data_IF_943355010821
#
_entry.id   IF_943355010821
#
_cell.length_a   1.000
_cell.length_b   1.000
_cell.length_c   1.000
_cell.angle_alpha   90.00
_cell.angle_beta   90.00
_cell.angle_gamma   90.00
#
_symmetry.space_group_name_H-M   'P 1'
#
loop_
_entity.id
_entity.type
_entity.pdbx_description
1 polymer ?
#
# COMPACT_ATOMS: atom_id res chain seq x y z
N UNK A 1 -13.96 -2.47 -4.49
CA UNK A 1 -13.43 -0.71 -3.99
C UNK A 1 -12.56 -1.04 -3.07
N UNK A 2 -11.93 0.19 -2.57
CA UNK A 2 -11.05 0.11 -1.19
C UNK A 2 -11.35 1.51 -0.35
N UNK A 3 -11.30 0.99 1.12
CA UNK A 3 -11.48 2.21 1.14
C UNK A 3 -10.45 2.70 2.41
N UNK A 4 -10.15 4.03 2.25
CA UNK A 4 -8.56 4.59 2.97
C UNK A 4 -9.65 5.75 3.99
N UNK A 5 -8.69 5.42 5.25
CA UNK A 5 -9.18 6.52 6.26
C UNK A 5 -7.96 6.92 6.60
N UNK A 6 -7.45 8.20 6.71
CA UNK A 6 -6.68 9.05 7.45
C UNK A 6 -6.75 9.47 8.39
N UNK A 7 -6.07 9.15 9.37
CA UNK A 7 -6.13 9.83 11.06
C UNK A 7 -4.93 10.61 11.39
N UNK A 8 -4.99 12.25 11.12
CA UNK A 8 -4.01 12.91 11.75
C UNK A 8 -4.13 13.53 13.15
N UNK A 9 -2.86 12.55 13.86
CA UNK A 9 -2.66 13.49 15.10
C UNK A 9 -1.73 14.34 15.18
N UNK A 10 -1.88 15.72 15.99
CA UNK A 10 -1.25 16.87 16.10
C UNK A 10 -0.60 17.00 17.50
N UNK A 11 0.14 17.00 18.35
CA UNK A 11 0.28 16.71 19.64
C UNK A 11 0.75 18.63 19.96
N UNK A 12 -0.30 19.36 20.75
CA UNK A 12 0.10 20.53 21.02
C UNK A 12 0.47 20.80 22.18
N UNK A 13 1.67 19.66 23.07
CA UNK A 13 2.29 19.81 24.39
C UNK A 13 3.61 20.34 24.41
N UNK A 14 4.43 20.26 22.72
CA UNK A 14 6.22 20.73 22.90
C UNK A 14 6.20 21.35 21.72
N UNK A 15 7.53 21.95 21.77
CA UNK A 15 7.88 23.11 21.40
C UNK A 15 8.52 22.77 19.95
N UNK A 16 8.19 21.18 19.52
CA UNK A 16 8.34 20.78 18.37
C UNK A 16 7.30 19.98 18.08
N UNK A 17 6.70 20.84 16.46
CA UNK A 17 5.42 20.50 15.99
C UNK A 17 5.33 18.96 15.24
N UNK A 18 5.40 18.21 16.55
CA UNK A 18 5.18 16.65 16.11
C UNK A 18 4.00 16.09 15.41
N UNK A 19 4.03 15.84 14.16
CA UNK A 19 2.32 15.33 13.69
C UNK A 19 2.64 13.74 13.50
N UNK A 20 1.85 12.95 14.39
CA UNK A 20 1.25 11.70 13.37
C UNK A 20 0.06 11.30 12.67
N UNK A 21 0.70 10.32 12.02
CA UNK A 21 -0.50 10.25 10.65
C UNK A 21 -0.56 8.62 10.69
N UNK A 22 -1.56 8.24 11.35
CA UNK A 22 -2.63 6.37 10.64
C UNK A 22 -2.90 6.80 9.38
N UNK A 23 -2.92 5.66 8.63
CA UNK A 23 -3.23 5.33 7.65
C UNK A 23 -4.31 4.02 7.48
N UNK A 24 -5.54 3.60 7.81
CA UNK A 24 -6.22 2.59 7.93
C UNK A 24 -6.82 2.30 6.35
N UNK A 25 -6.66 1.14 6.37
CA UNK A 25 -6.94 0.93 4.35
C UNK A 25 -8.01 -0.12 4.67
N UNK A 26 -8.97 -0.92 4.18
CA UNK A 26 -9.99 -1.52 4.22
C UNK A 26 -9.72 -2.29 2.59
N UNK A 27 -9.40 -2.99 2.32
CA UNK A 27 -9.00 -3.78 1.33
C UNK A 27 -9.92 -4.86 1.00
N UNK A 28 -10.71 -4.24 -0.60
CA UNK A 28 -11.58 -5.47 -1.06
C UNK A 28 -11.16 -6.71 -1.22
N UNK A 29 -11.91 -7.54 -1.22
CA UNK A 29 -11.77 -8.93 -1.37
C UNK A 29 -10.64 -9.22 -2.33
N UNK A 30 -10.19 -10.53 -1.97
CA UNK A 30 -8.87 -11.17 -3.11
C UNK A 30 -9.58 -12.10 -3.83
N UNK A 31 -10.70 -12.53 -3.81
CA UNK A 31 -11.43 -13.85 -4.29
C UNK A 31 -10.76 -14.23 -6.01
N UNK A 32 -10.61 -15.76 -6.15
CA UNK A 32 -10.03 -15.96 -7.51
C UNK A 32 -11.08 -15.94 -8.52
N UNK A 33 -10.20 -15.91 -9.64
CA UNK A 33 -11.26 -15.28 -10.82
C UNK A 33 -12.58 -16.81 -11.46
N UNK A 34 -11.87 -17.83 -10.53
CA UNK A 34 -12.70 -19.24 -11.09
C UNK A 34 -14.23 -19.16 -10.36
N UNK A 35 -14.20 -18.14 -9.11
CA UNK A 35 -15.54 -18.03 -8.54
C UNK A 35 -16.47 -16.64 -9.44
N UNK A 36 -15.32 -16.29 -10.19
CA UNK A 36 -16.46 -15.23 -11.13
C UNK A 36 -16.83 -15.93 -12.42
N UNK A 37 -16.70 -16.91 -13.09
CA UNK A 37 -17.26 -17.80 -14.46
C UNK A 37 -18.10 -17.56 -14.64
N UNK A 38 -19.46 -17.00 -13.67
CA UNK A 38 -20.67 -16.55 -14.08
C UNK A 38 -21.28 -14.80 -14.09
N UNK A 39 -19.85 -14.52 -13.70
CA UNK A 39 -19.90 -12.75 -13.66
C UNK A 39 -20.84 -12.24 -14.76
N UNK A 40 -21.13 -11.27 -14.77
CA UNK A 40 -21.28 -10.40 -15.87
C UNK A 40 -20.12 -9.80 -16.39
N UNK A 41 -19.93 -9.61 -17.39
CA UNK A 41 -18.39 -8.67 -18.24
C UNK A 41 -18.29 -7.91 -17.35
N UNK A 42 -18.92 -6.72 -17.04
CA UNK A 42 -19.18 -5.61 -16.00
C UNK A 42 -18.20 -5.93 -14.83
N UNK A 43 -18.95 -7.01 -13.90
CA UNK A 43 -18.10 -7.37 -13.08
C UNK A 43 -17.01 -8.04 -12.77
N UNK A 44 -16.68 -8.84 -14.06
CA UNK A 44 -15.67 -8.97 -14.15
C UNK A 44 -14.60 -7.92 -14.22
N UNK A 45 -14.67 -7.05 -15.00
CA UNK A 45 -14.18 -5.74 -15.20
C UNK A 45 -13.43 -5.13 -13.81
N UNK A 46 -14.71 -4.92 -12.96
CA UNK A 46 -14.35 -4.88 -11.69
C UNK A 46 -13.71 -5.11 -10.97
N UNK A 47 -13.82 -6.36 -11.33
CA UNK A 47 -12.96 -7.93 -10.08
C UNK A 47 -11.50 -7.26 -10.66
N UNK A 48 -11.51 -7.82 -11.99
CA UNK A 48 -10.08 -7.71 -12.65
C UNK A 48 -9.04 -6.51 -11.92
N UNK A 49 -9.71 -5.14 -12.20
CA UNK A 49 -9.21 -3.95 -11.48
C UNK A 49 -8.87 -3.86 -10.15
N UNK A 50 -9.78 -4.28 -9.60
CA UNK A 50 -9.71 -4.83 -7.88
C UNK A 50 -8.12 -5.08 -7.29
N UNK A 51 -8.10 -6.50 -8.03
CA UNK A 51 -7.07 -7.63 -8.26
C UNK A 51 -5.44 -7.31 -8.72
N UNK A 52 -5.95 -5.86 -9.79
CA UNK A 52 -4.74 -5.48 -10.10
C UNK A 52 -4.11 -4.40 -8.88
N UNK A 53 -4.93 -3.80 -8.45
CA UNK A 53 -4.62 -3.13 -7.23
C UNK A 53 -4.25 -3.67 -5.91
N UNK A 54 -4.81 -4.95 -6.10
CA UNK A 54 -4.47 -5.68 -5.09
C UNK A 54 -2.78 -6.24 -4.92
N UNK A 55 -2.44 -6.67 -5.80
CA UNK A 55 -1.62 -7.02 -6.71
C UNK A 55 -0.22 -6.08 -6.54
N UNK A 56 -0.57 -4.87 -7.22
CA UNK A 56 0.35 -3.76 -6.84
C UNK A 56 0.96 -3.29 -5.63
N UNK A 57 0.40 -3.55 -4.89
CA UNK A 57 0.13 -3.33 -3.06
C UNK A 57 0.89 -4.35 -2.84
N UNK A 58 0.97 -5.90 -3.68
CA UNK A 58 1.93 -6.61 -2.41
C UNK A 58 3.11 -6.52 -2.92
N UNK A 59 3.43 -6.10 -4.43
CA UNK A 59 4.47 -5.76 -5.12
C UNK A 59 5.23 -4.64 -4.68
N UNK A 60 4.87 -3.93 -3.62
CA UNK A 60 4.92 -3.07 -2.74
C UNK A 60 5.78 -3.14 -1.89
N UNK A 61 4.87 -4.01 -1.29
CA UNK A 61 5.07 -4.59 0.27
C UNK A 61 6.37 -5.21 0.11
N UNK A 62 6.75 -6.30 -0.73
CA UNK A 62 7.80 -7.19 -0.77
C UNK A 62 9.20 -6.21 -1.58
N UNK A 63 9.27 -5.11 -2.09
CA UNK A 63 9.95 -4.56 -3.04
C UNK A 63 10.76 -3.77 -1.96
N UNK A 64 9.96 -3.58 -0.86
CA UNK A 64 9.85 -2.61 0.29
C UNK A 64 10.42 -3.15 1.38
N UNK A 65 10.32 -4.81 1.51
CA UNK A 65 11.10 -5.70 2.54
C UNK A 65 12.12 -6.26 2.21
N UNK A 66 12.44 -6.02 0.92
CA UNK A 66 13.96 -6.36 0.30
C UNK A 66 14.95 -5.45 0.51
N UNK A 67 14.67 -3.88 0.50
CA UNK A 67 15.14 -3.31 0.64
C UNK A 67 15.79 -2.72 2.02
N UNK A 68 14.73 -3.06 2.67
CA UNK A 68 14.60 -2.99 5.09
C UNK A 68 15.63 -4.54 5.29
N UNK A 69 15.92 -5.54 4.79
CA UNK A 69 16.51 -6.58 4.38
C UNK A 69 18.00 -6.27 3.78
N UNK A 70 18.34 -5.46 2.76
CA UNK A 70 19.52 -5.31 2.32
C UNK A 70 20.23 -4.00 3.04
N UNK A 71 19.28 -3.73 4.07
CA UNK A 71 19.62 -2.17 4.02
C UNK A 71 20.89 -2.74 6.12
N UNK A 72 19.68 -3.91 6.50
CA UNK A 72 20.36 -4.89 7.84
C UNK A 72 21.73 -5.17 7.54
N UNK A 73 21.72 -5.99 6.51
CA UNK A 73 22.96 -6.41 5.20
C UNK A 73 23.99 -5.51 5.25
N UNK A 74 23.58 -4.21 5.19
CA UNK A 74 24.73 -3.45 4.90
C UNK A 74 24.88 -3.24 3.26
N UNK A 75 23.92 -3.15 2.51
CA UNK A 75 23.71 -3.69 0.93
C UNK A 75 23.89 -2.20 1.16
N UNK A 76 24.22 -1.22 -0.03
CA UNK A 76 23.78 0.08 -0.61
C UNK A 76 23.13 0.31 -1.96
N UNK A 77 22.24 -1.53 -2.19
CA UNK A 77 21.17 -1.19 -3.44
C UNK A 77 19.99 -1.38 -3.39
N UNK A 78 19.63 -0.31 -3.58
CA UNK A 78 17.79 0.00 -3.01
C UNK A 78 17.00 -0.76 -4.32
N UNK A 79 16.17 -1.75 -4.30
CA UNK A 79 15.08 -2.28 -5.07
C UNK A 79 14.17 -1.10 -5.32
N UNK A 80 13.95 -0.91 -6.67
CA UNK A 80 12.77 0.33 -6.97
C UNK A 80 11.81 -0.90 -6.38
N UNK A 81 10.62 0.36 -5.79
CA UNK A 81 9.39 0.19 -5.39
C UNK A 81 7.98 0.68 -5.99
N UNK A 82 7.43 -0.10 -6.87
CA UNK A 82 6.36 0.32 -8.00
C UNK A 82 4.86 1.11 -7.77
N UNK A 83 5.22 2.20 -6.55
CA UNK A 83 4.22 2.43 -6.00
C UNK A 83 3.34 3.21 -6.76
N UNK A 84 3.85 3.64 -8.30
CA UNK A 84 2.91 4.20 -9.26
C UNK A 84 1.90 2.85 -10.12
N UNK A 85 2.56 1.74 -9.96
CA UNK A 85 1.01 0.85 -10.58
C UNK A 85 -0.16 0.79 -10.08
N UNK A 86 -1.09 1.26 -9.37
CA UNK A 86 -2.14 1.47 -8.69
C UNK A 86 -2.19 2.77 -8.07
N UNK A 87 -3.24 3.45 -8.19
CA UNK A 87 -3.93 4.57 -7.19
C UNK A 87 -4.10 3.97 -5.56
N UNK A 88 -4.00 3.12 -5.08
CA UNK A 88 -4.27 2.50 -4.16
C UNK A 88 -2.58 2.64 -3.34
N UNK A 89 -1.65 2.01 -4.07
CA UNK A 89 -0.27 2.57 -3.73
C UNK A 89 0.66 3.97 -4.06
N UNK A 90 0.31 4.49 -5.09
CA UNK A 90 0.23 6.21 -4.98
C UNK A 90 -0.10 6.63 -3.50
N UNK A 91 -1.28 6.16 -2.94
CA UNK A 91 -1.92 6.85 -2.24
C UNK A 91 -0.99 6.25 -0.56
N UNK A 92 -0.53 5.34 -0.67
CA UNK A 92 -0.10 4.21 0.43
C UNK A 92 1.59 4.65 0.39
N UNK A 93 1.89 5.58 -0.86
CA UNK A 93 3.58 6.15 -0.64
C UNK A 93 3.84 6.82 0.67
N UNK A 94 3.46 7.13 1.28
CA UNK A 94 3.90 8.41 2.03
C UNK A 94 4.17 7.33 3.70
N UNK A 95 2.87 6.33 3.78
CA UNK A 95 3.03 5.00 4.57
C UNK A 95 3.98 4.48 4.60
N UNK A 96 4.68 4.25 3.47
CA UNK A 96 5.87 3.40 3.00
C UNK A 96 7.54 4.12 3.58
N UNK A 97 7.44 5.37 2.85
CA UNK A 97 8.34 5.73 2.68
C UNK A 97 8.79 6.64 4.28
N UNK A 98 8.16 7.09 4.89
CA UNK A 98 7.80 7.84 6.08
C UNK A 98 8.82 7.25 7.49
N UNK A 99 9.95 7.90 8.17
CA UNK A 99 10.92 7.80 9.19
C UNK A 99 9.77 7.70 9.76
N UNK A 100 10.26 6.40 10.62
CA UNK A 100 9.00 5.86 11.62
C UNK A 100 8.48 4.40 11.37
N UNK A 101 8.27 4.05 10.15
CA UNK A 101 7.40 3.23 9.73
C UNK A 101 8.66 1.43 10.02
N UNK A 102 9.18 2.36 10.54
CA UNK A 102 10.22 0.59 10.62
C UNK A 102 9.83 0.00 12.01
#
# INVERSE_FOLDING_TARGET
SHAVCQLRIKFHRKRNDRQGLLTLIDCAGSERRHDSMYHSSKRQKESAEINASLWALKECVRARALNDLHAEEGGKTSVHVPYRSSNLTRILRESFERDGAK
#
